data_IF_097580089601
#
_entry.id   IF_097580089601
#
_cell.length_a   1.000
_cell.length_b   1.000
_cell.length_c   1.000
_cell.angle_alpha   90.00
_cell.angle_beta   90.00
_cell.angle_gamma   90.00
#
_symmetry.space_group_name_H-M   'P 1'
#
loop_
_entity.id
_entity.type
_entity.pdbx_description
1 polymer ?
#
# COMPACT_ATOMS: atom_id res chain seq x y z
N UNK A 1 -5.52 -29.84 5.10
CA UNK A 1 -4.37 -28.83 4.67
C UNK A 1 -4.66 -27.38 6.04
N UNK A 2 -3.64 -27.03 6.68
CA UNK A 2 -4.74 -26.18 7.60
C UNK A 2 -4.70 -24.50 6.65
N UNK A 3 -5.45 -23.79 6.52
CA UNK A 3 -5.72 -22.42 6.13
C UNK A 3 -4.40 -21.55 6.46
N UNK A 4 -3.92 -21.50 5.37
CA UNK A 4 -2.63 -20.29 5.37
C UNK A 4 -2.99 -19.25 6.12
N UNK A 5 -1.82 -19.09 6.97
CA UNK A 5 -2.30 -17.89 7.92
C UNK A 5 -2.32 -16.72 7.24
N UNK A 6 -3.53 -15.89 7.53
CA UNK A 6 -4.09 -14.67 6.47
C UNK A 6 -4.34 -13.73 7.75
N UNK A 7 -2.94 -12.96 7.67
CA UNK A 7 -2.62 -11.80 8.83
C UNK A 7 -4.18 -10.37 8.64
N UNK A 8 -4.90 -11.18 7.71
CA UNK A 8 -5.84 -10.04 7.20
C UNK A 8 -7.23 -10.60 6.61
N UNK A 9 -7.53 -11.45 7.57
CA UNK A 9 -8.85 -12.18 7.70
C UNK A 9 -9.35 -11.99 8.97
N UNK A 10 -10.53 -10.94 8.71
CA UNK A 10 -11.17 -10.43 10.10
C UNK A 10 -10.80 -9.53 11.87
N UNK A 11 -9.44 -8.64 11.08
CA UNK A 11 -9.68 -7.65 11.67
C UNK A 11 -10.57 -6.83 11.87
N UNK A 12 -10.92 -6.64 13.00
CA UNK A 12 -12.25 -5.61 13.26
C UNK A 12 -12.11 -4.70 13.37
N UNK A 13 -11.53 -3.71 12.47
CA UNK A 13 -11.63 -2.10 12.11
C UNK A 13 -11.28 -2.60 10.34
N UNK A 14 -11.54 -3.45 9.87
CA UNK A 14 -11.82 -3.84 8.34
C UNK A 14 -10.66 -3.10 7.40
N UNK A 15 -10.80 -3.01 5.95
CA UNK A 15 -9.41 -2.02 5.44
C UNK A 15 -9.69 -0.52 5.70
N UNK A 16 -8.59 -0.31 6.15
CA UNK A 16 -8.11 1.17 6.84
C UNK A 16 -8.41 2.33 5.81
N UNK A 17 -8.01 1.55 4.46
CA UNK A 17 -8.19 2.42 3.09
C UNK A 17 -9.35 3.17 3.37
N UNK A 18 -10.41 1.80 2.99
CA UNK A 18 -11.75 2.37 2.68
C UNK A 18 -12.67 3.68 3.65
N UNK A 19 -12.29 3.39 5.22
CA UNK A 19 -12.98 3.93 6.41
C UNK A 19 -12.85 5.18 6.40
N UNK A 20 -10.96 5.88 6.00
CA UNK A 20 -10.39 6.49 5.96
C UNK A 20 -10.67 7.69 4.67
N UNK A 21 -10.96 7.24 3.20
CA UNK A 21 -10.71 7.28 2.44
C UNK A 21 -11.62 8.54 2.04
N UNK A 22 -13.03 8.98 2.71
CA UNK A 22 -13.98 9.97 2.66
C UNK A 22 -13.13 11.89 3.32
N UNK A 23 -12.60 10.86 4.68
CA UNK A 23 -11.62 12.24 5.88
C UNK A 23 -9.90 12.80 4.47
N UNK A 24 -10.02 11.87 3.89
CA UNK A 24 -8.37 11.93 3.38
C UNK A 24 -9.07 13.06 2.17
N UNK A 25 -10.05 12.17 1.43
CA UNK A 25 -10.45 13.32 0.01
C UNK A 25 -11.10 14.87 0.42
N UNK A 26 -11.78 14.88 1.65
CA UNK A 26 -12.14 16.40 1.85
C UNK A 26 -10.88 16.87 2.27
N UNK A 27 -9.94 16.52 3.05
CA UNK A 27 -8.66 17.36 3.59
C UNK A 27 -7.29 17.71 2.27
N UNK A 28 -7.63 16.86 1.04
CA UNK A 28 -7.10 16.92 0.23
C UNK A 28 -7.73 18.03 -0.99
N UNK A 29 -8.81 17.87 -0.92
CA UNK A 29 -9.65 19.29 -0.90
C UNK A 29 -9.65 20.41 -0.82
N UNK A 30 -9.75 20.31 0.66
CA UNK A 30 -9.19 21.39 1.48
C UNK A 30 -7.79 22.27 0.96
N UNK A 31 -6.83 21.40 1.45
CA UNK A 31 -5.39 21.46 0.95
C UNK A 31 -5.37 22.58 -0.77
N UNK A 32 -6.41 21.65 -1.97
CA UNK A 32 -6.44 22.33 -3.08
C UNK A 32 -7.00 23.45 -3.20
N UNK A 33 -7.71 23.51 -2.45
CA UNK A 33 -8.14 25.27 -2.19
C UNK A 33 -7.97 26.07 -1.77
N UNK A 34 -6.84 25.84 -0.57
CA UNK A 34 -5.85 26.63 0.35
C UNK A 34 -4.62 26.97 -1.21
N UNK A 35 -4.56 26.27 -1.53
CA UNK A 35 -3.24 26.55 -2.64
C UNK A 35 -3.93 27.58 -3.81
N UNK A 36 -5.24 27.19 -4.56
CA UNK A 36 -5.94 27.91 -5.28
C UNK A 36 -5.95 29.06 -5.08
N UNK A 37 -6.40 29.33 -3.57
CA UNK A 37 -6.29 30.73 -3.23
C UNK A 37 -5.16 31.50 -2.73
N UNK A 38 -4.12 30.86 -2.83
CA UNK A 38 -2.73 31.44 -2.81
C UNK A 38 -2.65 31.31 -0.88
N UNK A 39 -3.20 30.87 -0.49
CA UNK A 39 -3.26 30.94 0.96
C UNK A 39 -1.99 29.97 1.52
N UNK A 40 -1.36 29.00 1.07
CA UNK A 40 -0.34 28.14 1.21
C UNK A 40 0.48 27.99 -0.46
N UNK A 41 1.70 27.95 0.24
CA UNK A 41 2.34 27.78 -1.25
C UNK A 41 2.35 26.35 -2.23
N UNK A 42 2.69 26.07 -3.29
CA UNK A 42 2.89 24.81 -3.93
C UNK A 42 4.34 24.06 -3.17
N UNK A 43 4.69 24.40 -2.62
CA UNK A 43 5.91 23.92 -1.58
C UNK A 43 5.24 23.20 -0.49
N UNK A 44 4.04 23.84 0.06
CA UNK A 44 3.60 23.72 1.39
C UNK A 44 2.53 22.53 0.85
N UNK A 45 2.27 22.49 -0.14
CA UNK A 45 1.10 21.57 -1.00
C UNK A 45 1.73 20.46 -1.05
N UNK A 46 2.93 20.02 -1.51
CA UNK A 46 3.60 18.97 -1.63
C UNK A 46 4.47 18.61 -0.76
N UNK A 47 5.12 19.15 0.23
CA UNK A 47 6.05 18.91 1.03
C UNK A 47 5.33 18.50 2.47
N UNK A 48 4.17 19.37 2.74
CA UNK A 48 3.95 19.44 4.41
C UNK A 48 3.61 17.82 4.78
N UNK A 49 4.27 17.98 5.94
CA UNK A 49 4.07 16.46 6.51
C UNK A 49 3.63 16.78 7.70
N UNK A 50 2.82 17.57 7.85
CA UNK A 50 1.91 18.17 9.27
C UNK A 50 0.97 17.81 9.02
N UNK A 51 -0.49 18.78 8.46
CA UNK A 51 -1.27 18.73 7.96
C UNK A 51 -1.97 19.91 7.29
N UNK A 52 -1.37 20.66 6.46
CA UNK A 52 -1.89 21.66 5.33
C UNK A 52 -1.73 21.30 4.10
N UNK A 53 -0.72 20.23 3.54
CA UNK A 53 -0.47 19.81 2.32
C UNK A 53 -1.23 18.66 2.23
N UNK A 54 -0.97 18.47 0.97
CA UNK A 54 -2.00 16.66 0.63
C UNK A 54 -0.70 15.69 0.95
N UNK A 55 0.49 15.63 0.76
CA UNK A 55 1.42 15.14 0.34
C UNK A 55 0.84 13.90 1.53
N UNK A 56 0.17 14.34 3.17
CA UNK A 56 0.44 13.85 4.51
C UNK A 56 -0.86 13.07 4.46
N UNK A 57 -1.85 13.48 3.86
CA UNK A 57 -3.01 12.86 3.23
C UNK A 57 -3.38 11.42 2.39
N UNK A 58 -2.60 11.83 1.52
CA UNK A 58 -1.88 10.63 0.76
C UNK A 58 -1.50 9.52 1.23
N UNK A 59 -0.31 9.78 2.46
CA UNK A 59 0.43 8.95 2.97
C UNK A 59 -0.75 8.30 4.06
N UNK A 60 -1.45 9.32 4.54
CA UNK A 60 -2.37 8.63 5.86
C UNK A 60 -3.52 7.99 5.20
N UNK A 61 -4.10 7.84 4.27
CA UNK A 61 -4.74 6.91 3.35
C UNK A 61 -4.15 5.34 3.98
N UNK A 62 -2.92 4.87 3.63
CA UNK A 62 -2.54 3.92 4.01
C UNK A 62 -1.83 3.65 5.02
N UNK A 63 -1.17 4.86 5.98
CA UNK A 63 -0.58 4.57 7.12
C UNK A 63 -1.42 4.88 8.36
N UNK A 64 -2.22 4.14 9.20
CA UNK A 64 -2.80 3.87 10.46
C UNK A 64 -1.33 4.49 10.94
N UNK A 65 -1.61 5.07 12.28
CA UNK A 65 -0.88 5.20 13.27
C UNK A 65 -0.19 4.03 14.13
N UNK A 66 1.20 4.42 14.44
CA UNK A 66 1.59 3.05 15.13
C UNK A 66 1.89 1.55 14.50
N UNK A 67 2.15 1.99 13.11
CA UNK A 67 2.49 0.73 12.30
C UNK A 67 1.51 -0.33 11.75
N UNK A 68 0.49 0.28 12.20
CA UNK A 68 -0.61 -1.27 12.13
C UNK A 68 -1.21 -1.23 10.95
N UNK A 69 -0.77 -0.54 9.45
CA UNK A 69 -0.80 -0.71 8.40
C UNK A 69 -0.28 -2.53 8.38
N UNK A 70 0.18 -2.84 8.69
CA UNK A 70 1.29 -4.43 8.87
C UNK A 70 0.20 -5.17 9.58
N UNK A 71 -0.64 -4.58 10.64
CA UNK A 71 -1.70 -5.31 11.16
C UNK A 71 -3.27 -5.43 10.36
N UNK A 72 -3.30 -4.62 9.24
CA UNK A 72 -4.76 -3.84 8.86
C UNK A 72 -5.05 -4.32 7.54
N UNK A 73 -4.41 -5.54 6.70
CA UNK A 73 -3.76 -6.14 5.50
C UNK A 73 -4.14 -5.28 4.62
N UNK A 74 -3.28 -4.75 3.78
CA UNK A 74 -3.45 -4.64 2.17
C UNK A 74 -3.82 -5.56 1.70
N UNK A 75 -4.81 -5.75 0.47
CA UNK A 75 -5.24 -7.13 -0.24
C UNK A 75 -4.28 -7.34 -0.88
N UNK A 76 -3.12 -6.42 -1.74
CA UNK A 76 -1.68 -6.41 -2.54
C UNK A 76 -0.49 -6.98 -1.46
N UNK A 77 -0.59 -8.16 -0.82
CA UNK A 77 1.08 -8.77 -0.35
C UNK A 77 1.49 -9.06 -1.69
N UNK A 78 2.62 -9.32 -1.88
CA UNK A 78 3.60 -9.61 -2.74
C UNK A 78 4.26 -11.40 -1.91
N UNK A 79 4.38 -12.39 -2.99
CA UNK A 79 4.80 -13.55 -2.14
C UNK A 79 6.08 -13.28 -1.81
N UNK A 80 7.03 -12.69 -1.53
CA UNK A 80 8.51 -12.46 -1.09
C UNK A 80 7.82 -11.99 0.54
N UNK A 81 7.24 -10.71 0.21
CA UNK A 81 7.04 -10.46 1.74
C UNK A 81 5.60 -11.28 2.52
N UNK A 82 5.34 -12.04 1.82
CA UNK A 82 4.51 -13.26 3.03
C UNK A 82 5.19 -13.84 3.35
N UNK A 83 5.60 -14.97 2.68
CA UNK A 83 6.76 -16.00 2.73
C UNK A 83 7.89 -15.52 4.17
N UNK A 84 8.20 -13.75 3.66
CA UNK A 84 9.05 -13.77 4.83
C UNK A 84 8.41 -13.01 6.26
N UNK A 85 6.83 -12.95 6.31
CA UNK A 85 6.05 -12.93 7.19
C UNK A 85 5.86 -13.97 7.94
N UNK A 86 5.43 -15.40 6.70
CA UNK A 86 5.06 -16.34 7.79
C UNK A 86 6.29 -17.30 8.45
N UNK A 87 7.36 -17.37 7.62
CA UNK A 87 8.69 -17.49 8.53
C UNK A 87 8.62 -16.70 9.92
N UNK A 88 8.75 -15.86 10.01
CA UNK A 88 8.91 -15.09 11.41
C UNK A 88 7.86 -15.67 12.29
N UNK A 89 6.82 -15.20 11.71
CA UNK A 89 4.99 -16.03 12.05
C UNK A 89 5.20 -17.35 13.00
N UNK A 90 5.81 -18.19 12.48
CA UNK A 90 5.84 -19.96 12.73
C UNK A 90 7.26 -19.55 13.52
N UNK A 91 8.06 -19.25 13.68
CA UNK A 91 9.10 -19.04 14.59
C UNK A 91 9.22 -18.52 15.64
N UNK A 92 8.12 -17.69 15.92
CA UNK A 92 7.84 -16.93 16.87
C UNK A 92 6.92 -18.07 17.33
N UNK A 93 7.05 -17.79 19.32
CA UNK A 93 6.71 -18.97 20.22
C UNK A 93 4.74 -18.59 20.11
N UNK A 94 4.49 -19.32 20.40
CA UNK A 94 2.76 -19.28 19.58
C UNK A 94 1.65 -18.67 20.73
N UNK A 95 2.11 -18.16 22.31
CA UNK A 95 1.80 -17.34 23.16
C UNK A 95 1.81 -15.65 22.59
N UNK A 96 3.18 -15.63 21.91
CA UNK A 96 3.67 -14.67 21.23
C UNK A 96 2.98 -13.85 19.85
N UNK A 97 2.73 -15.28 19.17
CA UNK A 97 2.30 -14.60 17.58
C UNK A 97 0.82 -13.79 17.52
N UNK A 98 -0.17 -14.12 18.27
CA UNK A 98 -1.30 -13.18 18.48
C UNK A 98 -1.27 -12.12 19.27
N UNK A 99 -1.84 -11.24 19.43
CA UNK A 99 -1.92 -10.34 20.59
C UNK A 99 -3.68 -10.80 21.26
N UNK A 100 -3.98 -9.50 22.04
CA UNK A 100 -5.50 -10.22 23.08
C UNK A 100 -6.47 -9.89 21.95
N UNK A 101 -6.81 -9.58 20.63
CA UNK A 101 -7.87 -10.00 19.82
C UNK A 101 -7.91 -11.46 19.06
N UNK A 102 -6.82 -12.13 18.89
CA UNK A 102 -6.38 -13.11 18.30
C UNK A 102 -5.86 -12.23 16.73
N UNK A 103 -5.39 -11.75 16.43
CA UNK A 103 -4.59 -11.07 15.35
C UNK A 103 -3.50 -11.05 15.73
N UNK A 104 -2.14 -11.30 14.38
CA UNK A 104 -0.90 -11.45 14.26
C UNK A 104 -0.31 -10.07 14.95
N UNK A 105 0.41 -10.76 15.80
CA UNK A 105 1.48 -9.33 17.12
C UNK A 105 2.36 -8.47 16.15
N UNK A 106 2.65 -7.61 16.00
CA UNK A 106 3.25 -6.65 15.13
C UNK A 106 5.09 -7.40 15.27
N UNK A 107 5.58 -8.35 16.50
CA UNK A 107 6.30 -8.77 16.89
C UNK A 107 6.61 -9.83 15.29
N UNK A 108 5.42 -10.51 15.38
CA UNK A 108 5.71 -11.28 13.84
C UNK A 108 6.23 -10.41 12.24
N UNK A 109 5.86 -9.42 12.37
CA UNK A 109 6.17 -8.82 11.14
C UNK A 109 7.82 -8.33 10.87
N UNK A 110 8.51 -9.11 10.19
CA UNK A 110 9.75 -8.49 9.73
C UNK A 110 9.86 -7.23 10.14
N UNK A 111 10.90 -6.27 10.70
CA UNK A 111 11.17 -5.09 10.73
C UNK A 111 12.44 -4.95 9.71
N UNK A 112 12.53 -4.05 8.94
CA UNK A 112 13.52 -3.23 7.89
C UNK A 112 15.09 -3.00 9.09
N UNK A 113 15.19 -2.42 9.86
CA UNK A 113 16.42 -2.35 10.90
C UNK A 113 17.15 -3.86 11.16
N UNK A 114 16.16 -5.19 11.47
CA UNK A 114 16.57 -6.34 11.59
C UNK A 114 16.66 -7.32 10.97
N UNK A 115 15.66 -7.05 9.56
CA UNK A 115 15.97 -8.16 9.14
C UNK A 115 16.25 -7.71 7.51
N UNK A 116 17.03 -6.35 7.46
CA UNK A 116 17.29 -5.63 5.52
C UNK A 116 16.11 -6.00 4.76
N UNK A 117 17.09 -7.10 3.78
CA UNK A 117 16.70 -6.84 2.78
C UNK A 117 14.95 -8.00 2.70
N UNK A 118 14.80 -8.65 3.80
CA UNK A 118 13.63 -9.47 4.05
C UNK A 118 12.80 -8.40 4.92
N UNK A 119 13.29 -7.40 5.05
CA UNK A 119 11.78 -6.49 5.95
C UNK A 119 10.80 -6.35 5.22
N UNK A 120 10.01 -5.85 5.85
CA UNK A 120 8.60 -5.78 5.24
C UNK A 120 8.25 -4.22 4.98
N UNK A 121 7.94 -3.54 3.97
CA UNK A 121 7.46 -2.20 3.63
C UNK A 121 6.23 -2.27 3.12
N UNK A 122 5.83 -0.89 3.07
CA UNK A 122 4.82 -0.24 2.15
C UNK A 122 4.61 0.39 1.06
N UNK A 123 4.76 0.02 -0.15
CA UNK A 123 4.90 0.81 -1.12
C UNK A 123 3.50 1.18 -1.84
N UNK A 124 3.82 2.80 -2.72
CA UNK A 124 3.14 3.25 -3.03
C UNK A 124 3.10 2.49 -4.69
N UNK A 125 2.06 1.89 -5.30
CA UNK A 125 2.09 1.66 -6.44
C UNK A 125 2.31 2.70 -7.69
N UNK A 126 1.45 3.84 -7.76
CA UNK A 126 1.93 4.79 -7.99
C UNK A 126 2.37 6.02 -7.11
N UNK A 127 3.66 6.27 -7.51
CA UNK A 127 4.79 7.29 -6.54
C UNK A 127 3.75 8.00 -6.08
N UNK A 128 3.97 8.42 -5.18
CA UNK A 128 3.34 9.59 -4.12
C UNK A 128 3.68 11.06 -5.28
N UNK A 129 4.96 11.47 -5.76
CA UNK A 129 5.10 12.70 -6.56
C UNK A 129 4.65 12.57 -7.85
N UNK A 130 4.06 11.45 -8.70
CA UNK A 130 3.36 11.40 -9.46
C UNK A 130 1.64 11.92 -9.12
N UNK A 131 1.16 11.66 -8.05
CA UNK A 131 -0.45 11.53 -7.48
C UNK A 131 -0.35 13.02 -7.81
N UNK A 132 0.76 13.83 -6.71
CA UNK A 132 1.00 14.69 -6.32
C UNK A 132 0.99 16.06 -7.54
N UNK A 133 1.79 15.66 -8.73
CA UNK A 133 1.37 16.18 -10.37
C UNK A 133 0.23 16.37 -10.31
N UNK A 134 -0.49 15.33 -10.30
CA UNK A 134 -1.85 14.95 -10.81
C UNK A 134 -3.05 16.04 -10.40
N UNK A 135 -2.87 16.08 -9.04
CA UNK A 135 -3.65 17.20 -8.00
C UNK A 135 -3.38 18.31 -8.55
N UNK A 136 -2.19 18.66 -8.89
CA UNK A 136 -1.68 20.04 -9.67
C UNK A 136 -2.44 20.44 -11.20
N UNK A 137 -3.27 19.44 -11.34
CA UNK A 137 -3.69 19.60 -12.78
C UNK A 137 -5.41 19.91 -12.54
N UNK A 138 -6.16 20.04 -11.31
CA UNK A 138 -7.05 19.94 -11.31
C UNK A 138 -8.34 19.59 -9.78
N UNK A 139 -9.12 19.87 -9.19
CA UNK A 139 -9.82 19.43 -8.40
C UNK A 139 -10.91 18.37 -8.43
N UNK A 140 -11.69 18.47 -9.74
CA UNK A 140 -12.39 17.21 -10.43
C UNK A 140 -11.69 15.71 -10.18
N UNK A 141 -10.39 15.54 -10.22
CA UNK A 141 -9.61 14.26 -10.29
C UNK A 141 -9.69 13.93 -9.01
N UNK A 142 -9.93 14.68 -7.79
CA UNK A 142 -9.53 14.13 -6.76
C UNK A 142 -9.62 12.36 -6.24
N UNK A 143 -11.23 12.39 -6.40
CA UNK A 143 -11.56 10.99 -6.11
C UNK A 143 -10.58 10.04 -7.09
N UNK A 144 -10.77 10.37 -8.80
CA UNK A 144 -10.01 9.76 -9.43
C UNK A 144 -8.44 9.30 -9.08
N UNK A 145 -8.02 10.27 -8.32
CA UNK A 145 -5.90 10.44 -7.80
C UNK A 145 -6.09 9.28 -6.79
N UNK A 146 -6.97 9.59 -6.09
CA UNK A 146 -7.39 8.59 -4.71
C UNK A 146 -7.94 7.02 -4.90
N UNK A 147 -7.92 6.55 -6.38
CA UNK A 147 -8.36 5.69 -6.63
C UNK A 147 -6.90 4.75 -7.41
N UNK A 148 -6.10 5.64 -7.71
CA UNK A 148 -4.97 5.44 -7.73
C UNK A 148 -3.82 5.30 -6.96
N UNK A 149 -4.33 6.08 -5.62
CA UNK A 149 -3.67 5.77 -4.83
C UNK A 149 -3.82 4.46 -3.94
N UNK A 150 -2.89 3.48 -4.92
CA UNK A 150 -2.83 2.31 -4.32
C UNK A 150 -1.78 1.50 -3.00
N UNK A 151 -2.08 1.18 -2.11
CA UNK A 151 -0.73 0.38 -1.41
C UNK A 151 -0.27 -0.66 -1.22
N UNK A 152 0.77 -1.07 -2.04
CA UNK A 152 1.29 -2.54 -1.42
C UNK A 152 1.98 -3.45 -0.52
N UNK A 153 2.55 -4.67 -0.36
CA UNK A 153 3.02 -4.54 1.03
C UNK A 153 4.20 -6.17 -0.03
N UNK A 154 5.73 -5.34 0.29
CA UNK A 154 6.69 -5.69 -0.43
C UNK A 154 7.67 -6.04 0.62
N UNK A 155 8.58 -6.33 0.19
CA UNK A 155 10.08 -6.83 1.09
C UNK A 155 11.06 -5.10 0.25
N UNK A 156 11.83 -4.94 1.47
CA UNK A 156 12.73 -4.16 1.29
C UNK A 156 13.53 -4.11 0.28
N UNK A 157 14.30 -5.54 -0.11
CA UNK A 157 14.80 -6.08 -1.42
C UNK A 157 13.90 -6.15 -2.60
N UNK A 158 12.60 -5.98 -2.79
CA UNK A 158 11.91 -6.07 -3.42
C UNK A 158 11.67 -4.91 -4.39
N UNK A 159 11.39 -3.61 -3.20
CA UNK A 159 11.45 -2.14 -3.38
C UNK A 159 12.46 -1.79 -4.42
N UNK A 160 14.03 -2.16 -3.81
CA UNK A 160 14.90 -1.71 -4.32
C UNK A 160 14.89 -2.45 -5.93
N UNK A 161 14.14 -3.10 -6.11
CA UNK A 161 14.36 -3.51 -7.51
C UNK A 161 13.24 -2.74 -8.50
N UNK A 162 12.63 -2.21 -7.75
CA UNK A 162 11.62 -1.35 -8.55
C UNK A 162 11.84 -0.53 -9.27
N UNK A 163 11.83 0.11 -10.89
CA UNK A 163 12.03 1.44 -11.63
C UNK A 163 12.25 2.70 -10.58
N UNK A 164 13.08 3.07 -9.99
CA UNK A 164 13.30 4.31 -9.10
C UNK A 164 12.31 5.70 -9.98
N UNK A 165 12.81 5.33 -11.63
CA UNK A 165 11.91 6.91 -12.93
C UNK A 165 10.31 5.82 -12.81
N UNK A 166 9.54 6.39 -12.90
CA UNK A 166 7.97 5.85 -13.62
C UNK A 166 8.29 5.62 -14.54
N UNK A 167 8.06 4.72 -14.61
CA UNK A 167 7.87 3.88 -15.94
C UNK A 167 6.44 3.99 -16.13
N UNK A 168 5.66 4.38 -15.56
CA UNK A 168 3.67 4.87 -15.47
C UNK A 168 3.61 5.49 -17.02
N UNK A 169 3.75 5.11 -18.16
CA UNK A 169 3.40 5.67 -19.24
C UNK A 169 1.94 5.96 -19.55
N UNK A 170 1.22 4.94 -18.45
CA UNK A 170 -0.25 5.37 -18.51
C UNK A 170 -0.52 5.43 -17.44
N UNK A 171 -1.16 6.63 -16.82
CA UNK A 171 -2.02 7.11 -15.74
C UNK A 171 -3.09 6.11 -14.81
N UNK A 172 -3.54 5.56 -15.95
CA UNK A 172 -4.76 4.87 -15.70
C UNK A 172 -4.51 3.07 -15.37
N UNK A 173 -3.14 2.70 -15.32
CA UNK A 173 -2.66 1.31 -15.35
C UNK A 173 -1.65 1.38 -13.93
N UNK A 174 -1.94 1.65 -12.51
CA UNK A 174 -1.24 1.51 -11.62
C UNK A 174 -0.19 0.24 -11.25
N UNK A 175 -0.34 -0.74 -12.08
CA UNK A 175 0.20 -1.84 -12.00
C UNK A 175 1.66 -1.91 -13.09
N UNK A 176 1.61 -0.89 -14.27
CA UNK A 176 2.43 -0.97 -15.66
C UNK A 176 3.87 -1.20 -14.57
N UNK A 177 3.92 -0.11 -13.42
CA UNK A 177 5.56 -0.19 -12.57
C UNK A 177 6.18 -1.88 -12.55
N UNK A 178 5.23 -2.61 -12.31
CA UNK A 178 5.77 -4.12 -11.74
C UNK A 178 6.25 -4.65 -13.04
N UNK A 179 5.63 -4.69 -14.29
CA UNK A 179 5.58 -5.49 -15.72
C UNK A 179 7.14 -5.59 -15.46
N UNK A 180 7.72 -6.45 -15.59
CA UNK A 180 8.81 -7.26 -15.46
C UNK A 180 9.99 -7.17 -14.59
N UNK A 181 9.18 -7.05 -12.89
CA UNK A 181 10.36 -6.55 -12.30
C UNK A 181 10.18 -7.81 -11.07
N UNK A 182 9.83 -9.36 -11.97
CA UNK A 182 9.32 -10.39 -11.07
C UNK A 182 9.09 -10.43 -9.97
N UNK A 183 8.00 -9.42 -9.39
CA UNK A 183 7.36 -9.46 -8.54
C UNK A 183 5.89 -9.93 -8.70
N UNK A 184 5.44 -11.10 -7.37
CA UNK A 184 4.37 -11.90 -8.21
C UNK A 184 3.59 -11.26 -6.80
N UNK A 185 2.10 -11.24 -7.08
CA UNK A 185 0.69 -10.80 -5.39
C UNK A 185 0.26 -12.41 -5.55
N UNK A 186 0.04 -12.19 -4.00
CA UNK A 186 -0.74 -13.61 -3.71
C UNK A 186 -2.35 -13.41 -4.19
N UNK A 187 -2.89 -14.19 -4.70
CA UNK A 187 -4.95 -13.84 -5.12
C UNK A 187 -5.26 -13.64 -3.81
N UNK A 188 -5.80 -12.40 -4.28
CA UNK A 188 -6.98 -12.03 -2.80
C UNK A 188 -8.48 -12.30 -3.11
N UNK A 189 -9.11 -13.30 -2.38
CA UNK A 189 -10.50 -13.63 -2.33
C UNK A 189 -11.18 -12.33 -2.44
N UNK A 190 -10.81 -11.04 -1.61
CA UNK A 190 -11.58 -9.81 -1.57
C UNK A 190 -11.55 -8.96 -2.69
N UNK A 191 -10.46 -9.27 -3.77
CA UNK A 191 -10.27 -8.14 -4.76
C UNK A 191 -11.45 -8.62 -6.07
N UNK A 192 -12.15 -7.44 -6.18
CA UNK A 192 -12.56 -7.67 -7.46
C UNK A 192 -12.44 -8.11 -8.63
N UNK A 193 -13.00 -7.87 -9.84
CA UNK A 193 -12.69 -8.86 -11.19
C UNK A 193 -11.84 -7.86 -11.94
N UNK A 194 -12.24 -6.27 -11.71
CA UNK A 194 -11.41 -4.99 -11.99
C UNK A 194 -9.72 -4.81 -11.45
N UNK A 195 -9.71 -5.31 -10.69
CA UNK A 195 -8.31 -5.26 -9.65
C UNK A 195 -7.60 -6.45 -10.74
N UNK A 196 -8.53 -7.82 -10.36
CA UNK A 196 -7.75 -8.75 -10.91
C UNK A 196 -7.52 -8.92 -12.17
N UNK A 197 -8.28 -8.16 -13.01
CA UNK A 197 -8.16 -8.35 -14.75
C UNK A 197 -6.76 -7.64 -14.76
N UNK A 198 -6.55 -6.18 -14.20
CA UNK A 198 -5.21 -5.40 -13.92
C UNK A 198 -4.04 -5.81 -13.43
N UNK A 199 -4.03 -7.16 -12.55
CA UNK A 199 -2.58 -7.23 -12.11
C UNK A 199 -2.47 -8.70 -13.25
N UNK A 200 -3.69 -9.42 -14.17
CA UNK A 200 -3.40 -10.63 -14.68
C UNK A 200 -2.64 -9.56 -16.18
N UNK A 201 -3.10 -8.80 -16.37
CA UNK A 201 -2.73 -7.87 -17.91
C UNK A 201 -1.04 -7.51 -17.80
N UNK A 202 -0.97 -7.76 -16.55
CA UNK A 202 0.79 -7.96 -16.57
C UNK A 202 1.79 -8.94 -16.13
N UNK A 203 0.75 -9.82 -15.81
CA UNK A 203 1.51 -11.08 -15.37
C UNK A 203 1.64 -11.46 -13.96
N UNK A 204 0.83 -10.51 -13.19
CA UNK A 204 1.35 -10.13 -11.34
C UNK A 204 0.85 -11.31 -10.66
N UNK A 205 0.04 -12.20 -11.19
CA UNK A 205 -0.50 -13.59 -10.49
C UNK A 205 1.11 -14.60 -10.69
N UNK A 206 0.83 -15.21 -9.52
CA UNK A 206 1.76 -16.84 -9.52
C UNK A 206 1.26 -17.31 -11.27
N UNK A 207 2.22 -17.71 -12.17
CA UNK A 207 2.38 -19.09 -12.67
C UNK A 207 1.62 -19.81 -11.96
N UNK A 208 0.60 -20.60 -12.66
CA UNK A 208 -0.85 -21.52 -11.70
C UNK A 208 0.72 -22.52 -11.37
N UNK A 209 0.93 -23.24 -9.90
CA UNK A 209 1.24 -24.46 -9.61
C UNK A 209 0.96 -25.57 -10.53
N UNK A 210 1.77 -25.35 -12.00
CA UNK A 210 1.10 -26.54 -12.51
C UNK A 210 2.38 -27.02 -13.39
N UNK A 211 3.49 -27.59 -13.06
CA UNK A 211 4.72 -28.37 -13.38
C UNK A 211 5.23 -29.21 -12.04
#
# INVERSE_FOLDING_TARGET
MGLDPNPFTDHPDGPWEARNRAAVEAKVVDALKNLNAGIISRSVFRNDRDKRGAKRWLWGQHHPPNERWKLLGRPYWSRSAYESWKEVFYSTPIEERFDRRGIPHLRTFPKRSKFGDLGLMHEHVVPQKVLLDWLDAGEDAVATILDHNIGAVITVGEDRRLPTRSTHMNPRDPWLRYHGSGIAFIENARWTDIERAALRRHGLFEPNRGD
#
